data_IF_091236435993
#
_entry.id   IF_091236435993
#
_cell.length_a   1.000
_cell.length_b   1.000
_cell.length_c   1.000
_cell.angle_alpha   90.00
_cell.angle_beta   90.00
_cell.angle_gamma   90.00
#
_symmetry.space_group_name_H-M   'P 1'
#
loop_
_entity.id
_entity.type
_entity.pdbx_description
1 polymer ?
#
# COMPACT_ATOMS: atom_id res chain seq x y z
N UNK A 1 -7.05 16.39 -21.02
CA UNK A 1 -7.29 15.16 -21.85
C UNK A 1 -6.26 14.87 -22.47
N UNK A 2 -5.51 13.59 -22.48
CA UNK A 2 -4.12 12.86 -23.55
C UNK A 2 -4.84 11.93 -24.25
N UNK A 3 -4.75 12.03 -25.59
CA UNK A 3 -4.68 10.61 -26.05
C UNK A 3 -3.06 10.55 -26.01
N UNK A 4 -3.29 8.72 -25.72
CA UNK A 4 -1.95 7.88 -25.43
C UNK A 4 -2.15 6.62 -26.54
N UNK A 5 -1.83 6.53 -27.65
CA UNK A 5 -1.72 5.62 -28.63
C UNK A 5 -1.32 4.03 -28.05
N UNK A 6 -1.82 3.13 -27.90
CA UNK A 6 -1.32 1.42 -27.86
C UNK A 6 -2.15 0.68 -28.49
N UNK A 7 -1.41 -0.64 -28.97
CA UNK A 7 -1.86 -1.34 -29.61
C UNK A 7 -2.64 -1.12 -30.90
N UNK A 8 -2.34 0.00 -31.60
CA UNK A 8 -2.88 0.75 -32.86
C UNK A 8 -4.34 1.27 -32.64
N UNK A 9 -4.40 1.79 -31.01
CA UNK A 9 -6.13 2.05 -30.96
C UNK A 9 -5.17 3.74 -30.20
N UNK A 10 -6.16 4.42 -30.56
CA UNK A 10 -5.96 5.91 -29.85
C UNK A 10 -7.20 6.08 -28.70
N UNK A 11 -6.49 5.98 -27.24
CA UNK A 11 -7.21 6.20 -25.91
C UNK A 11 -6.96 7.64 -25.40
N UNK A 12 -8.57 8.08 -25.40
CA UNK A 12 -8.42 9.21 -24.68
C UNK A 12 -8.55 9.57 -23.63
N UNK A 13 -7.43 9.90 -22.77
CA UNK A 13 -7.95 9.77 -21.18
C UNK A 13 -8.15 10.84 -20.56
N UNK A 14 -9.19 11.57 -19.47
CA UNK A 14 -10.16 12.54 -19.53
C UNK A 14 -9.35 12.40 -17.99
N UNK A 15 -8.73 13.52 -17.13
CA UNK A 15 -8.42 14.00 -16.06
C UNK A 15 -9.44 14.09 -14.82
N UNK A 16 -9.36 12.83 -14.40
CA UNK A 16 -9.69 12.13 -13.04
C UNK A 16 -9.22 11.52 -12.42
N UNK A 17 -9.75 10.97 -11.00
CA UNK A 17 -8.71 10.08 -10.15
C UNK A 17 -8.96 8.75 -11.16
N UNK A 18 -7.84 8.02 -10.28
CA UNK A 18 -8.06 6.31 -10.57
C UNK A 18 -8.96 5.62 -10.27
N UNK A 19 -9.65 4.76 -11.43
CA UNK A 19 -10.81 3.81 -10.96
C UNK A 19 -10.44 2.62 -10.31
N UNK A 20 -9.26 2.81 -9.72
CA UNK A 20 -8.62 1.85 -8.90
C UNK A 20 -9.42 1.06 -7.45
N UNK A 21 -10.08 0.00 -7.20
CA UNK A 21 -10.50 -0.56 -6.57
C UNK A 21 -9.08 -0.46 -4.82
N UNK A 22 -8.89 -0.25 -4.29
CA UNK A 22 -7.83 -0.07 -4.09
C UNK A 22 -8.10 -0.92 -2.53
N UNK A 23 -9.00 -0.70 -1.55
CA UNK A 23 -9.11 -1.76 -0.71
C UNK A 23 -9.35 -3.11 -1.60
N UNK A 24 -9.90 -3.60 -2.67
CA UNK A 24 -10.14 -4.80 -3.18
C UNK A 24 -8.51 -4.93 -3.37
N UNK A 25 -7.95 -4.59 -3.87
CA UNK A 25 -6.34 -4.93 -4.50
C UNK A 25 -5.82 -5.10 -3.43
N UNK A 26 -5.62 -4.49 -2.10
CA UNK A 26 -5.00 -4.99 -1.09
C UNK A 26 -5.60 -6.26 -0.40
N UNK A 27 -6.93 -6.52 -0.57
CA UNK A 27 -7.67 -7.93 0.04
C UNK A 27 -7.46 -9.05 -0.63
N UNK A 28 -6.64 -8.83 -2.01
CA UNK A 28 -6.75 -9.77 -3.09
C UNK A 28 -5.44 -9.86 -2.92
N UNK A 29 -4.25 -9.43 -2.55
CA UNK A 29 -2.31 -9.07 -2.23
C UNK A 29 -2.96 -10.20 -0.55
N UNK A 30 -3.36 -9.68 0.27
CA UNK A 30 -3.36 -10.43 1.27
C UNK A 30 -3.33 -11.80 1.36
N UNK A 31 -4.76 -12.08 0.21
CA UNK A 31 -5.18 -13.93 0.63
C UNK A 31 -4.52 -14.41 -0.77
N UNK A 32 -3.66 -13.59 -1.39
CA UNK A 32 -2.89 -14.21 -2.34
C UNK A 32 -1.60 -14.56 -1.50
N UNK A 33 -0.96 -13.96 -0.90
CA UNK A 33 0.41 -14.09 -0.04
C UNK A 33 0.28 -15.33 1.03
N UNK A 34 -0.80 -14.93 1.82
CA UNK A 34 -1.25 -16.10 2.41
C UNK A 34 -1.58 -17.46 1.79
N UNK A 35 -2.02 -17.90 0.73
CA UNK A 35 -2.40 -19.06 -0.01
C UNK A 35 -0.96 -19.42 -0.55
N UNK A 36 0.16 -17.96 -0.70
CA UNK A 36 1.43 -18.68 -1.29
C UNK A 36 2.04 -19.09 0.01
N UNK A 37 1.86 -18.71 1.33
CA UNK A 37 2.86 -19.26 2.21
C UNK A 37 1.75 -20.43 2.83
N UNK A 38 0.77 -20.53 2.78
CA UNK A 38 -0.03 -22.10 2.56
C UNK A 38 0.25 -23.55 2.56
N UNK A 39 0.36 -22.38 1.02
CA UNK A 39 0.26 -24.13 0.08
C UNK A 39 2.14 -24.29 -0.58
N UNK A 40 2.74 -25.16 -0.24
CA UNK A 40 4.13 -25.81 -0.47
C UNK A 40 4.31 -25.12 -1.95
N UNK A 41 3.58 -25.62 -3.03
CA UNK A 41 3.33 -25.88 -4.53
C UNK A 41 3.25 -24.32 -4.43
N UNK A 42 2.94 -23.42 -4.75
CA UNK A 42 2.78 -21.93 -4.68
C UNK A 42 3.77 -21.57 -4.21
N UNK A 43 4.31 -21.69 -3.12
CA UNK A 43 5.51 -21.19 -2.72
C UNK A 43 6.91 -21.68 -3.17
N UNK A 44 6.98 -22.97 -3.96
CA UNK A 44 7.80 -23.29 -4.71
C UNK A 44 7.73 -22.55 -6.01
N UNK A 45 7.15 -22.36 -6.55
CA UNK A 45 7.34 -21.56 -7.80
C UNK A 45 7.11 -19.87 -7.74
N UNK A 46 6.77 -19.78 -6.46
CA UNK A 46 7.62 -18.21 -6.26
C UNK A 46 8.40 -18.19 -6.00
N UNK A 47 8.97 -19.11 -5.07
CA UNK A 47 10.85 -18.86 -4.81
C UNK A 47 11.69 -19.44 -6.04
N UNK A 48 10.97 -20.03 -7.10
CA UNK A 48 11.52 -20.18 -8.22
C UNK A 48 11.59 -18.84 -9.39
N UNK A 49 11.07 -18.06 -9.01
CA UNK A 49 10.41 -17.17 -9.75
C UNK A 49 11.41 -15.81 -9.04
N UNK A 50 11.01 -15.49 -7.98
CA UNK A 50 11.91 -14.74 -6.96
C UNK A 50 13.33 -14.97 -7.23
N UNK A 51 13.73 -16.23 -6.79
CA UNK A 51 15.36 -16.53 -6.89
C UNK A 51 16.53 -16.64 -8.32
N UNK A 52 15.23 -16.99 -9.02
CA UNK A 52 15.91 -18.18 -10.31
C UNK A 52 16.31 -19.52 -10.05
N UNK A 53 15.90 -20.01 -11.50
CA UNK A 53 16.54 -21.21 -11.28
C UNK A 53 15.43 -22.52 -10.20
N UNK A 54 16.85 -23.26 -9.71
CA UNK A 54 16.37 -24.36 -8.52
C UNK A 54 16.54 -23.79 -7.53
N UNK A 55 15.97 -23.05 -6.61
CA UNK A 55 16.56 -22.93 -5.14
C UNK A 55 17.11 -23.81 -3.88
N UNK A 56 17.73 -23.69 -3.60
CA UNK A 56 17.98 -24.78 -2.47
C UNK A 56 17.38 -24.47 -1.22
N UNK A 57 17.29 -25.59 -0.21
CA UNK A 57 16.92 -25.44 0.96
C UNK A 57 16.39 -24.71 1.70
N UNK A 58 17.98 -24.31 2.09
CA UNK A 58 17.82 -22.93 2.83
C UNK A 58 18.08 -21.74 2.22
N UNK A 59 17.94 -21.19 1.30
CA UNK A 59 17.39 -20.14 0.40
C UNK A 59 16.29 -19.92 -0.08
N UNK A 60 15.24 -20.97 0.37
CA UNK A 60 13.79 -21.17 0.16
C UNK A 60 13.00 -20.40 1.67
N UNK A 61 13.72 -21.22 2.69
CA UNK A 61 13.40 -21.18 3.83
C UNK A 61 14.10 -19.76 4.44
N UNK A 62 14.70 -19.05 4.05
CA UNK A 62 15.34 -17.88 4.27
C UNK A 62 14.10 -16.67 3.83
N UNK A 63 13.77 -16.82 2.22
CA UNK A 63 12.80 -16.06 1.87
C UNK A 63 11.38 -16.44 2.35
N UNK A 64 11.24 -17.03 3.33
CA UNK A 64 9.96 -17.67 3.18
C UNK A 64 9.92 -16.91 4.96
N UNK A 65 10.85 -16.78 5.55
CA UNK A 65 11.21 -15.87 6.35
C UNK A 65 11.22 -14.30 6.52
N UNK A 66 11.60 -14.13 5.13
CA UNK A 66 11.73 -12.64 4.86
C UNK A 66 9.95 -11.74 4.75
N UNK A 67 9.63 -13.36 3.77
CA UNK A 67 7.78 -12.72 3.39
C UNK A 67 6.88 -12.79 4.35
N UNK A 68 7.13 -14.00 5.90
CA UNK A 68 6.80 -14.37 6.68
C UNK A 68 7.09 -12.71 7.64
N UNK A 69 7.70 -12.35 7.94
CA UNK A 69 8.33 -11.39 8.78
C UNK A 69 7.51 -9.94 7.97
N UNK A 70 7.66 -9.80 6.75
CA UNK A 70 6.83 -8.49 5.74
C UNK A 70 5.06 -8.92 6.03
N UNK A 71 4.65 -10.07 6.04
CA UNK A 71 3.09 -10.45 5.52
C UNK A 71 2.80 -10.37 6.80
N UNK A 72 3.57 -10.57 7.98
CA UNK A 72 2.43 -10.28 9.79
C UNK A 72 1.61 -9.22 10.07
N UNK A 73 2.87 -7.73 10.08
CA UNK A 73 2.28 -6.67 9.61
C UNK A 73 1.40 -6.05 9.00
N UNK A 74 1.42 -6.58 7.46
CA UNK A 74 0.75 -6.33 6.79
C UNK A 74 -0.80 -6.95 6.76
N UNK A 75 -0.59 -8.31 6.68
CA UNK A 75 -2.27 -8.67 7.14
C UNK A 75 -2.73 -8.80 8.73
N UNK A 76 -2.16 -7.98 9.40
CA UNK A 76 -2.67 -8.09 10.68
C UNK A 76 -3.16 -6.71 11.00
N UNK A 77 -2.79 -5.76 9.58
CA UNK A 77 -3.40 -3.96 9.66
C UNK A 77 -4.56 -4.48 8.86
N UNK A 78 -4.82 -5.01 7.26
CA UNK A 78 -5.44 -5.42 6.17
C UNK A 78 -6.85 -5.72 7.07
N UNK A 79 -6.39 -6.51 7.89
CA UNK A 79 -7.60 -7.66 8.63
C UNK A 79 -8.47 -6.82 9.25
N UNK A 80 -7.65 -5.90 10.26
CA UNK A 80 -8.55 -5.16 11.16
C UNK A 80 -8.66 -3.66 10.88
N UNK A 81 -8.09 -3.40 9.73
CA UNK A 81 -8.79 -2.01 9.58
C UNK A 81 -9.51 -1.77 8.04
N UNK A 82 -9.57 -2.79 7.05
CA UNK A 82 -10.57 -2.48 6.13
C UNK A 82 -11.89 -2.92 6.36
N UNK A 83 -12.90 -2.00 6.05
CA UNK A 83 -14.54 -2.45 6.11
C UNK A 83 -14.96 -3.36 5.15
N UNK A 84 -15.44 -4.75 6.03
CA UNK A 84 -16.24 -5.25 5.63
C UNK A 84 -17.88 -5.00 4.99
N UNK A 85 -18.23 -4.71 5.97
CA UNK A 85 -19.80 -4.14 5.78
C UNK A 85 -20.30 -3.09 4.90
N UNK A 86 -19.11 -2.03 4.68
CA UNK A 86 -19.13 -0.72 3.84
C UNK A 86 -18.02 -0.97 2.94
N UNK A 87 -17.38 -1.45 2.22
CA UNK A 87 -15.97 -1.29 1.18
C UNK A 87 -15.76 -0.13 1.10
N UNK A 88 -14.80 0.32 0.74
CA UNK A 88 -14.50 1.79 -0.26
C UNK A 88 -14.82 1.81 -1.16
N UNK A 89 -14.55 1.15 -2.10
CA UNK A 89 -15.44 0.71 -3.17
C UNK A 89 -13.81 1.62 -4.27
N UNK A 90 -14.34 1.82 -5.73
CA UNK A 90 -13.52 1.92 -6.47
C UNK A 90 -13.23 4.02 -6.42
N UNK A 91 -11.97 4.09 -6.83
CA UNK A 91 -11.41 5.70 -6.61
C UNK A 91 -11.70 5.94 -4.97
N UNK A 92 -11.27 5.83 -4.25
CA UNK A 92 -11.57 5.92 -2.79
C UNK A 92 -10.32 4.78 -1.80
N UNK A 93 -9.86 5.92 -0.98
CA UNK A 93 -8.80 5.47 -0.28
C UNK A 93 -9.32 6.40 1.38
N UNK A 94 -8.89 5.23 2.10
CA UNK A 94 -8.47 6.47 3.63
C UNK A 94 -7.15 5.87 3.81
N UNK A 95 -6.24 7.21 3.10
CA UNK A 95 -5.04 6.75 2.98
C UNK A 95 -5.03 6.91 4.80
N UNK A 96 -5.53 8.31 5.48
CA UNK A 96 -5.25 8.90 6.80
C UNK A 96 -5.27 7.82 7.70
N UNK A 97 -6.50 6.89 7.95
CA UNK A 97 -6.82 6.18 8.98
C UNK A 97 -5.75 5.03 8.26
N UNK A 98 -4.99 3.92 7.16
CA UNK A 98 -4.17 3.87 6.48
C UNK A 98 -2.81 3.75 7.28
N UNK A 99 -2.22 5.05 7.06
CA UNK A 99 -0.98 5.81 7.79
C UNK A 99 -0.96 5.65 8.84
N UNK A 100 -2.21 6.02 9.88
CA UNK A 100 -2.06 6.37 10.88
C UNK A 100 -1.97 5.10 11.78
N UNK A 101 -2.82 3.65 11.08
CA UNK A 101 -2.97 2.75 11.73
C UNK A 101 -1.13 2.01 11.53
N UNK A 102 -0.48 2.39 10.43
CA UNK A 102 0.85 1.76 10.13
C UNK A 102 1.89 2.70 11.30
N UNK A 103 1.82 3.56 11.70
CA UNK A 103 2.34 4.11 12.75
C UNK A 103 1.83 3.73 13.92
N UNK A 104 1.24 3.93 14.26
CA UNK A 104 0.72 3.61 15.98
C UNK A 104 0.00 2.56 15.67
N UNK A 105 -0.26 1.31 15.02
CA UNK A 105 -0.26 0.06 15.24
C UNK A 105 1.23 -1.05 15.05
N UNK A 106 2.07 -0.16 14.90
CA UNK A 106 3.22 -0.88 14.89
C UNK A 106 4.52 -0.36 16.51
N UNK A 107 4.67 -1.46 16.75
CA UNK A 107 5.76 -1.44 18.20
C UNK A 107 6.91 -1.32 17.63
N UNK A 108 7.73 -0.10 17.95
CA UNK A 108 9.52 0.03 17.46
C UNK A 108 10.21 -0.35 18.63
N UNK A 109 9.55 -1.53 19.84
CA UNK A 109 10.13 -1.83 20.84
C UNK A 109 10.93 -3.23 20.83
N UNK A 110 10.38 -3.89 21.49
CA UNK A 110 10.99 -5.39 21.60
C UNK A 110 10.50 -5.96 21.52
N UNK A 111 9.04 -6.04 21.29
CA UNK A 111 7.87 -6.91 20.58
C UNK A 111 8.50 -7.54 19.95
N UNK A 112 8.83 -9.25 19.47
CA UNK A 112 8.78 -10.18 18.40
C UNK A 112 8.27 -9.71 17.04
N UNK A 113 6.70 -9.33 17.13
CA UNK A 113 5.90 -9.10 16.31
C UNK A 113 5.64 -7.86 15.72
N UNK A 114 6.50 -6.40 16.74
CA UNK A 114 6.24 -5.44 16.93
C UNK A 114 5.06 -4.58 16.28
N UNK A 115 3.35 -5.25 16.93
CA UNK A 115 2.24 -5.23 16.69
C UNK A 115 1.54 -4.98 18.05
N UNK A 116 0.77 -3.56 17.81
CA UNK A 116 0.24 -3.06 18.76
C UNK A 116 -1.31 -2.83 18.12
N UNK A 117 -2.25 -4.39 18.38
CA UNK A 117 -3.82 -4.84 17.28
C UNK A 117 -4.41 -3.71 18.07
N UNK A 118 -4.26 -3.29 19.70
CA UNK A 118 -5.06 -2.21 19.88
C UNK A 118 -5.42 -0.62 19.09
N UNK A 119 -4.09 -0.49 18.74
CA UNK A 119 -4.10 1.03 18.53
C UNK A 119 -4.76 0.69 17.02
N UNK A 120 -4.97 -0.30 15.95
CA UNK A 120 -5.48 -0.16 14.56
C UNK A 120 -6.57 -0.04 14.88
N UNK A 121 -7.13 0.81 13.75
CA UNK A 121 -8.94 1.59 13.92
C UNK A 121 -8.94 1.02 12.29
N UNK A 122 -10.69 0.91 12.80
CA UNK A 122 -11.32 1.07 11.21
C UNK A 122 -11.22 2.00 10.24
N UNK A 123 -10.75 1.72 9.27
CA UNK A 123 -10.50 2.85 8.44
C UNK A 123 -11.80 3.13 7.68
N UNK A 124 -12.59 3.49 7.59
CA UNK A 124 -14.06 4.30 7.43
C UNK A 124 -14.59 5.00 7.06
N UNK A 125 -13.46 5.74 6.78
CA UNK A 125 -13.85 7.92 5.98
C UNK A 125 -13.22 7.83 4.81
N UNK A 126 -13.47 7.14 3.73
CA UNK A 126 -12.64 7.11 2.42
C UNK A 126 -12.81 8.41 1.13
N UNK A 127 -11.79 8.61 0.94
CA UNK A 127 -11.93 9.74 0.05
C UNK A 127 -11.43 9.26 -1.65
N UNK A 128 -11.79 9.94 -1.91
CA UNK A 128 -11.38 9.94 -3.31
C UNK A 128 -9.71 10.14 -3.80
N UNK A 129 -9.22 9.52 -4.92
CA UNK A 129 -8.20 9.81 -5.28
C UNK A 129 -8.18 11.30 -5.45
N UNK A 130 -6.98 11.95 -5.38
CA UNK A 130 -6.63 13.47 -5.94
C UNK A 130 -6.29 13.39 -7.78
N UNK A 131 -6.90 14.19 -8.43
CA UNK A 131 -6.53 14.26 -9.78
C UNK A 131 -4.93 14.23 -10.03
N UNK A 132 -4.29 13.86 -10.47
CA UNK A 132 -2.68 14.32 -10.95
C UNK A 132 -2.64 15.64 -12.04
N UNK A 133 -3.71 15.67 -12.60
CA UNK A 133 -3.85 16.98 -13.74
C UNK A 133 -3.87 17.94 -13.41
N UNK A 134 -2.43 19.17 -13.26
CA UNK A 134 -2.04 20.82 -13.14
C UNK A 134 -2.32 20.46 -11.35
N UNK A 135 -1.52 19.43 -10.35
CA UNK A 135 -1.52 19.15 -9.31
C UNK A 135 0.05 19.89 -8.91
N UNK A 136 0.85 20.22 -9.79
CA UNK A 136 2.44 20.80 -9.64
C UNK A 136 2.26 22.25 -9.52
N UNK A 137 0.96 22.78 -10.29
CA UNK A 137 0.64 24.25 -10.41
C UNK A 137 -0.50 24.65 -9.82
N UNK A 138 -0.73 24.06 -8.53
CA UNK A 138 -1.90 24.08 -7.86
C UNK A 138 -0.87 25.00 -6.25
N UNK A 139 -1.78 25.83 -6.01
CA UNK A 139 -0.90 26.59 -5.02
C UNK A 139 -0.95 26.04 -3.27
N UNK A 140 -2.29 25.03 -2.98
CA UNK A 140 -2.47 24.40 -1.83
C UNK A 140 -2.28 22.89 -2.27
N UNK A 141 -2.52 22.03 -1.12
CA UNK A 141 -1.95 20.84 -0.92
C UNK A 141 -2.83 19.99 -0.11
N UNK A 142 -3.43 18.89 -0.04
CA UNK A 142 -4.34 18.04 1.10
C UNK A 142 -5.37 18.43 0.34
N UNK A 143 -5.94 17.03 1.14
CA UNK A 143 -7.76 17.34 0.64
C UNK A 143 -8.24 18.63 0.97
N UNK A 144 -7.70 19.24 2.29
CA UNK A 144 -8.60 20.46 2.76
C UNK A 144 -8.10 21.41 2.40
N UNK A 145 -7.07 21.40 1.46
CA UNK A 145 -6.69 22.88 1.17
C UNK A 145 -5.52 23.13 2.11
N UNK A 146 -5.05 22.84 3.22
CA UNK A 146 -4.49 23.32 4.61
C UNK A 146 -3.15 23.67 4.14
N UNK A 147 -2.54 22.63 3.43
CA UNK A 147 -0.70 23.18 2.79
C UNK A 147 -0.54 23.51 2.04
N UNK A 148 0.22 24.12 1.89
CA UNK A 148 0.67 25.44 1.04
C UNK A 148 1.48 24.20 -0.20
N UNK A 149 1.54 24.31 -1.65
CA UNK A 149 2.49 23.15 -2.65
C UNK A 149 3.56 24.22 -2.38
N UNK A 150 3.89 25.29 -1.99
CA UNK A 150 5.06 25.77 -1.80
C UNK A 150 6.29 25.55 -3.07
N UNK A 151 7.46 25.81 -2.77
CA UNK A 151 8.51 25.71 -3.62
C UNK A 151 8.95 23.62 -3.90
N UNK A 152 9.81 23.53 -4.73
CA UNK A 152 10.52 22.19 -5.20
C UNK A 152 10.84 21.68 -3.46
N UNK A 153 11.43 22.17 -2.43
CA UNK A 153 11.80 21.75 -1.43
C UNK A 153 10.79 20.87 -0.64
N UNK A 154 9.73 21.74 0.07
CA UNK A 154 8.78 21.63 0.48
C UNK A 154 7.82 20.39 0.24
N UNK A 155 7.76 20.34 -1.17
CA UNK A 155 7.23 19.77 -2.05
C UNK A 155 8.10 18.12 -2.03
N UNK A 156 9.30 18.25 -2.02
CA UNK A 156 10.32 16.94 -1.85
C UNK A 156 9.84 16.63 -0.58
N UNK A 157 9.96 17.37 0.66
CA UNK A 157 9.80 16.60 1.63
C UNK A 157 8.40 16.32 2.12
N UNK A 158 6.95 17.10 1.55
CA UNK A 158 5.59 16.56 1.80
C UNK A 158 6.05 15.06 1.14
N UNK A 159 6.33 14.56 -0.01
CA UNK A 159 6.64 13.83 -0.84
C UNK A 159 6.95 12.74 0.05
N UNK A 160 8.35 12.92 0.25
CA UNK A 160 9.20 11.90 1.46
C UNK A 160 8.23 11.66 2.21
N UNK A 161 7.81 12.39 3.29
CA UNK A 161 6.96 12.29 4.73
C UNK A 161 5.93 11.26 4.21
N UNK A 162 5.15 11.41 2.87
CA UNK A 162 3.66 10.70 2.85
C UNK A 162 4.53 9.07 2.20
N UNK A 163 5.64 8.70 1.67
CA UNK A 163 6.71 7.66 1.13
C UNK A 163 7.04 7.20 2.43
N UNK A 164 7.59 7.65 3.59
CA UNK A 164 7.92 7.20 4.43
C UNK A 164 6.24 6.68 4.88
N UNK A 165 5.61 7.52 5.92
CA UNK A 165 4.53 6.96 6.28
C UNK A 165 3.89 5.84 5.99
N UNK A 166 3.71 5.68 4.28
CA UNK A 166 3.10 4.48 3.85
C UNK A 166 4.03 3.07 3.52
N UNK A 167 5.32 3.60 3.11
CA UNK A 167 5.57 2.49 2.93
C UNK A 167 7.38 1.74 3.70
N UNK A 168 7.48 3.38 4.43
CA UNK A 168 8.91 2.88 5.28
C UNK A 168 8.95 1.63 5.81
N UNK A 169 9.80 0.99 6.14
CA UNK A 169 9.82 -0.50 6.99
C UNK A 169 10.76 0.24 8.31
N UNK A 170 10.27 0.33 9.52
CA UNK A 170 10.91 0.49 10.80
C UNK A 170 11.35 -0.73 11.23
N UNK A 171 12.81 -1.02 11.28
CA UNK A 171 13.42 -1.75 11.66
C UNK A 171 14.26 -0.86 13.60
N UNK A 172 13.64 -2.17 14.44
CA UNK A 172 13.97 -1.63 16.01
C UNK A 172 15.75 -1.54 15.87
#
# INVERSE_FOLDING_TARGET
TREIEADGNAYRIDGGPAIADFQAFAADLDAAVEHTLQDPSSFDAFAAAILGGKPTSEQKKRLRKEVETWFLPYHTIMSLALPKDNPWGPARLDAVAMILNRLTGLDIGTSPDHIIKSNIRLADTPVRYPFIWNAPIQDKTQWPGFADNGNDLLGLARNYGEVIGVFAEFYP
#
